data_IF_748533015985
#
_entry.id   IF_748533015985
#
_cell.length_a   1.000
_cell.length_b   1.000
_cell.length_c   1.000
_cell.angle_alpha   90.00
_cell.angle_beta   90.00
_cell.angle_gamma   90.00
#
_symmetry.space_group_name_H-M   'P 1'
#
loop_
_entity.id
_entity.type
_entity.pdbx_description
1 polymer ?
#
# COMPACT_ATOMS: atom_id res chain seq x y z
N UNK A 1 -4.72 -8.94 12.51
CA UNK A 1 -3.59 -9.05 11.47
C UNK A 1 -2.32 -9.75 12.53
N UNK A 2 -2.07 -11.16 11.46
CA UNK A 2 -0.95 -11.81 11.98
C UNK A 2 0.49 -10.65 11.42
N UNK A 3 1.54 -10.47 12.08
CA UNK A 3 2.34 -9.08 12.24
C UNK A 3 3.12 -9.50 10.93
N UNK A 4 3.47 -11.12 10.14
CA UNK A 4 3.37 -11.45 8.96
C UNK A 4 3.07 -11.04 7.71
N UNK A 5 1.60 -11.11 7.78
CA UNK A 5 0.70 -10.46 6.68
C UNK A 5 1.21 -9.03 6.45
N UNK A 6 1.27 -8.00 7.82
CA UNK A 6 1.95 -6.64 7.45
C UNK A 6 2.91 -6.56 6.36
N UNK A 7 4.22 -7.18 7.29
CA UNK A 7 5.55 -7.68 6.51
C UNK A 7 5.51 -8.05 4.60
N UNK A 8 4.27 -9.44 4.26
CA UNK A 8 4.34 -9.83 3.28
C UNK A 8 3.47 -8.55 2.13
N UNK A 9 2.28 -7.51 2.84
CA UNK A 9 1.87 -6.92 2.16
C UNK A 9 2.92 -5.54 1.65
N UNK A 10 3.46 -5.38 2.99
CA UNK A 10 4.56 -4.35 2.62
C UNK A 10 5.57 -4.29 1.53
N UNK A 11 6.23 -5.47 2.08
CA UNK A 11 7.10 -6.28 0.65
C UNK A 11 6.96 -6.36 -0.43
N UNK A 12 5.79 -6.73 -0.74
CA UNK A 12 4.99 -6.49 -2.07
C UNK A 12 4.44 -5.24 -2.66
N UNK A 13 4.49 -4.33 -2.23
CA UNK A 13 3.92 -3.11 -2.03
C UNK A 13 5.14 -1.97 -2.28
N UNK A 14 6.10 -2.79 -1.47
CA UNK A 14 7.42 -1.87 -2.06
C UNK A 14 8.04 -2.52 -3.48
N UNK A 15 7.94 -3.89 -3.76
CA UNK A 15 8.15 -4.13 -5.16
C UNK A 15 7.26 -3.76 -6.35
N UNK A 16 6.31 -3.40 -6.00
CA UNK A 16 5.78 -3.01 -6.93
C UNK A 16 5.89 -1.46 -7.23
N UNK A 17 5.73 -0.42 -6.27
CA UNK A 17 6.67 0.94 -6.28
C UNK A 17 7.81 0.56 -6.66
N UNK A 18 8.47 0.17 -6.86
CA UNK A 18 10.36 0.35 -7.30
C UNK A 18 10.07 -0.17 -8.80
N UNK A 19 9.46 -1.51 -9.00
CA UNK A 19 9.43 -1.76 -10.68
C UNK A 19 8.61 -1.57 -11.49
N UNK A 20 8.64 0.43 -11.67
CA UNK A 20 7.68 0.81 -12.76
C UNK A 20 6.37 0.57 -12.53
N UNK A 21 5.53 0.86 -11.52
CA UNK A 21 3.98 0.67 -11.60
C UNK A 21 3.44 0.86 -12.57
N UNK A 22 2.68 -0.28 -13.29
CA UNK A 22 1.62 0.53 -13.90
C UNK A 22 0.66 0.61 -13.83
N UNK A 23 -0.54 1.08 -14.36
CA UNK A 23 -1.61 1.84 -13.72
C UNK A 23 -2.49 0.70 -13.42
N UNK A 24 -2.64 -0.45 -14.04
CA UNK A 24 -3.08 -2.00 -13.40
C UNK A 24 -2.59 -2.25 -12.17
N UNK A 25 -1.53 -2.20 -11.87
CA UNK A 25 -0.34 -2.70 -10.69
C UNK A 25 -1.29 -1.87 -9.57
N UNK A 26 -0.86 -0.53 -9.95
CA UNK A 26 -1.62 0.26 -8.52
C UNK A 26 -3.03 0.25 -8.63
N UNK A 27 -4.06 0.06 -9.79
CA UNK A 27 -5.28 -0.38 -9.35
C UNK A 27 -5.85 -2.08 -8.33
N UNK A 28 -5.04 -2.59 -8.60
CA UNK A 28 -4.67 -4.16 -7.83
C UNK A 28 -4.11 -3.74 -6.65
N UNK A 29 -3.43 -3.01 -6.44
CA UNK A 29 -2.53 -2.80 -4.63
C UNK A 29 -4.09 -1.53 -3.95
N UNK A 30 -4.48 -0.95 -4.40
CA UNK A 30 -5.29 -0.30 -4.03
C UNK A 30 -6.81 -0.72 -4.00
N UNK A 31 -7.13 -2.05 -4.95
CA UNK A 31 -8.36 -3.08 -4.22
C UNK A 31 -7.92 -3.81 -3.19
N UNK A 32 -6.59 -4.47 -3.34
CA UNK A 32 -6.09 -5.44 -2.12
C UNK A 32 -6.31 -4.40 -0.88
N UNK A 33 -5.74 -3.15 -1.09
CA UNK A 33 -5.45 -2.44 0.35
C UNK A 33 -7.08 -1.97 0.66
N UNK A 34 -8.41 -1.60 -0.42
CA UNK A 34 -9.80 -1.53 -0.15
C UNK A 34 -10.19 -3.06 1.00
N UNK A 35 -10.07 -4.45 0.45
CA UNK A 35 -10.39 -5.29 0.75
C UNK A 35 -9.82 -5.92 2.49
N UNK A 36 -8.59 -4.98 2.94
CA UNK A 36 -8.29 -5.26 4.55
C UNK A 36 -9.54 -4.34 5.40
N UNK A 37 -9.21 -5.12 6.48
CA UNK A 37 -10.50 -4.58 7.44
C UNK A 37 -9.77 -3.12 8.09
N UNK A 38 -10.49 -2.21 8.96
CA UNK A 38 -9.85 -1.30 9.24
C UNK A 38 -8.74 -1.33 10.23
N UNK A 39 -8.44 -2.48 10.75
CA UNK A 39 -7.51 -2.76 11.96
C UNK A 39 -5.98 -3.24 11.26
N UNK A 40 -6.32 -3.59 10.14
CA UNK A 40 -5.22 -4.47 9.67
C UNK A 40 -4.76 -3.24 8.02
N UNK A 41 -5.57 -2.06 7.88
CA UNK A 41 -4.90 -0.96 7.36
C UNK A 41 -4.60 -0.28 8.63
N UNK A 42 -4.69 0.43 9.59
CA UNK A 42 -4.28 0.44 10.65
C UNK A 42 -2.83 0.12 10.62
N UNK A 43 -2.80 -1.01 10.66
CA UNK A 43 -0.96 -1.55 11.34
C UNK A 43 -0.50 -1.34 10.15
N UNK A 44 -0.66 -1.74 9.10
CA UNK A 44 0.02 -1.81 7.69
C UNK A 44 0.21 -0.15 7.23
N UNK A 45 -0.12 0.85 7.56
CA UNK A 45 -0.05 2.26 7.72
C UNK A 45 1.16 2.57 8.80
N UNK A 46 0.75 2.10 9.80
CA UNK A 46 1.47 2.48 11.17
C UNK A 46 3.26 1.75 10.69
N UNK A 47 3.25 0.32 10.29
CA UNK A 47 4.38 0.02 9.80
C UNK A 47 4.92 0.81 8.73
N UNK A 48 4.52 0.91 7.41
CA UNK A 48 4.87 1.63 6.26
C UNK A 48 5.14 3.27 6.91
N UNK A 49 4.62 3.73 7.61
CA UNK A 49 5.03 5.26 8.75
C UNK A 49 6.35 4.72 9.05
N UNK A 50 6.67 4.04 9.58
CA UNK A 50 7.81 3.92 10.44
C UNK A 50 8.97 2.98 9.79
N UNK A 51 8.89 2.57 8.90
CA UNK A 51 9.62 1.68 7.77
C UNK A 51 10.16 2.57 6.31
N UNK A 52 9.02 2.66 5.55
CA UNK A 52 9.04 3.13 4.32
C UNK A 52 9.04 4.94 4.01
N UNK A 53 8.78 5.72 4.46
CA UNK A 53 8.26 6.90 3.71
C UNK A 53 8.06 7.41 2.60
N UNK A 54 8.80 6.73 1.61
CA UNK A 54 9.23 6.93 -0.07
C UNK A 54 7.37 5.77 -0.41
N UNK A 55 8.05 5.20 0.49
CA UNK A 55 6.08 3.83 -0.01
C UNK A 55 4.95 4.65 0.74
N UNK A 56 5.10 5.44 2.02
CA UNK A 56 3.71 5.74 2.60
C UNK A 56 3.67 7.44 1.23
N UNK A 57 4.77 7.90 1.13
CA UNK A 57 4.20 8.81 0.01
C UNK A 57 3.30 8.35 -1.50
N UNK A 58 3.84 7.49 -2.21
CA UNK A 58 3.53 6.79 -2.99
C UNK A 58 1.97 6.24 -3.07
N UNK A 59 1.78 5.60 -2.22
CA UNK A 59 0.40 5.10 -1.90
C UNK A 59 -0.69 6.26 -1.92
N UNK A 60 -0.25 7.66 -0.70
CA UNK A 60 -0.89 9.00 -0.80
C UNK A 60 -1.09 9.85 -2.43
N UNK A 61 -0.40 9.71 -2.88
CA UNK A 61 -0.35 10.15 -4.47
C UNK A 61 -1.24 9.46 -5.10
N UNK A 62 -1.26 8.43 -5.27
CA UNK A 62 -1.73 7.15 -6.60
C UNK A 62 -3.47 6.87 -5.97
N UNK A 63 -3.77 6.84 -4.38
CA UNK A 63 -4.81 6.83 -3.62
C UNK A 63 -5.36 8.12 -3.66
N UNK A 64 -4.72 9.37 -3.91
CA UNK A 64 -5.65 10.55 -4.19
C UNK A 64 -5.87 10.70 -5.74
N UNK A 65 -5.31 10.75 -6.89
CA UNK A 65 -5.18 10.14 -8.09
C UNK A 65 -6.46 9.56 -8.61
N UNK A 66 -6.84 8.53 -7.61
CA UNK A 66 -7.85 7.56 -7.74
C UNK A 66 -9.54 7.61 -7.22
N UNK A 67 -9.27 9.03 -6.30
CA UNK A 67 -10.48 9.72 -6.02
C UNK A 67 -10.84 11.19 -6.81
N UNK A 68 -9.66 11.53 -7.46
CA UNK A 68 -9.99 12.08 -8.31
C UNK A 68 -10.21 12.16 -9.52
N UNK A 69 -10.15 10.98 -10.25
CA UNK A 69 -10.75 10.31 -11.44
C UNK A 69 -12.17 9.56 -11.27
#
# INVERSE_FOLDING_TARGET
>A
MNFENCKHIHRWLTAVARNQPTQTDIDDCLDLLRKLDRSEKRDLWLWVSQHDSNLKQWLKVHGQQRRAA
#
